data_IF_329440867152
#
_entry.id   IF_329440867152
#
_cell.length_a   1.000
_cell.length_b   1.000
_cell.length_c   1.000
_cell.angle_alpha   90.00
_cell.angle_beta   90.00
_cell.angle_gamma   90.00
#
_symmetry.space_group_name_H-M   'P 1'
#
loop_
_entity.id
_entity.type
_entity.pdbx_description
1 polymer ?
#
# COMPACT_ATOMS: atom_id res chain seq x y z
N UNK A 1 -13.85 38.34 -6.63
CA UNK A 1 -12.78 37.79 -7.51
C UNK A 1 -11.79 37.08 -6.53
N UNK A 2 -12.23 35.84 -7.09
CA UNK A 2 -11.28 34.52 -6.16
C UNK A 2 -10.38 34.47 -6.70
N UNK A 3 -9.61 34.90 -5.83
CA UNK A 3 -7.63 34.45 -6.63
C UNK A 3 -7.58 32.93 -6.96
N UNK A 4 -7.12 32.71 -8.12
CA UNK A 4 -7.04 31.40 -8.55
C UNK A 4 -5.51 31.35 -7.80
N UNK A 5 -5.45 30.97 -7.33
CA UNK A 5 -3.91 30.25 -6.85
C UNK A 5 -3.27 29.23 -7.53
N UNK A 6 -1.62 29.77 -7.75
CA UNK A 6 -1.27 28.78 -8.87
C UNK A 6 -1.34 27.02 -8.62
N UNK A 7 -1.73 26.42 -9.48
CA UNK A 7 -1.50 25.12 -8.90
C UNK A 7 0.11 25.11 -8.72
N UNK A 8 0.05 23.63 -7.62
CA UNK A 8 1.20 23.50 -6.00
C UNK A 8 1.99 23.08 -7.45
N UNK A 9 3.49 23.54 -6.98
CA UNK A 9 4.56 22.73 -8.16
C UNK A 9 4.47 21.27 -7.98
N UNK A 10 4.28 20.75 -9.26
CA UNK A 10 4.29 19.27 -9.35
C UNK A 10 5.52 18.60 -8.85
N UNK A 11 6.41 18.78 -8.31
CA UNK A 11 7.51 18.73 -6.80
C UNK A 11 6.63 18.43 -5.62
N UNK A 12 5.46 19.08 -5.00
CA UNK A 12 4.85 19.10 -4.30
C UNK A 12 3.64 17.98 -4.59
N UNK A 13 3.00 18.27 -5.80
CA UNK A 13 2.21 16.74 -5.82
C UNK A 13 2.70 15.03 -5.52
N UNK A 14 3.84 15.24 -5.73
CA UNK A 14 4.85 13.90 -6.56
C UNK A 14 5.34 13.67 -4.81
N UNK A 15 5.64 14.67 -3.64
CA UNK A 15 6.07 14.26 -2.38
C UNK A 15 5.30 13.69 -1.60
N UNK A 16 4.08 14.25 -1.64
CA UNK A 16 3.00 13.78 -1.27
C UNK A 16 2.24 12.20 -1.61
N UNK A 17 2.04 12.10 -2.62
CA UNK A 17 2.23 10.55 -3.46
C UNK A 17 3.07 9.59 -2.50
N UNK A 18 3.92 9.96 -3.20
CA UNK A 18 5.38 9.38 -2.55
C UNK A 18 5.75 8.91 -1.17
N UNK A 19 5.62 10.28 -0.25
CA UNK A 19 5.31 9.74 0.92
C UNK A 19 4.11 8.88 1.55
N UNK A 20 3.21 8.83 1.13
CA UNK A 20 1.86 7.93 1.10
C UNK A 20 2.30 6.83 1.42
N UNK A 21 3.19 6.41 0.05
CA UNK A 21 3.30 4.97 -0.80
C UNK A 21 5.03 4.21 -0.21
N UNK A 22 5.82 5.50 0.13
CA UNK A 22 6.48 5.72 0.77
C UNK A 22 6.61 5.06 2.16
N UNK A 23 5.69 5.72 3.10
CA UNK A 23 5.26 5.48 4.46
C UNK A 23 4.96 3.84 4.20
N UNK A 24 4.24 3.39 3.92
CA UNK A 24 3.52 1.87 3.81
C UNK A 24 4.88 0.79 3.32
N UNK A 25 5.72 1.61 2.01
CA UNK A 25 6.85 0.88 1.56
C UNK A 25 8.33 0.62 2.83
N UNK A 26 8.37 1.17 3.71
CA UNK A 26 9.06 1.43 5.37
C UNK A 26 8.86 0.84 5.61
N UNK A 27 7.56 0.45 6.11
CA UNK A 27 7.20 -0.46 6.78
C UNK A 27 6.89 -1.66 6.56
N UNK A 28 6.45 -1.95 4.85
CA UNK A 28 6.59 -3.30 4.42
C UNK A 28 7.92 -3.74 4.73
N UNK A 29 9.03 -2.88 4.47
CA UNK A 29 10.55 -3.52 3.77
C UNK A 29 11.21 -3.85 5.65
N UNK A 30 10.70 -3.82 6.73
CA UNK A 30 10.72 -3.74 8.21
C UNK A 30 10.26 -5.16 8.06
N UNK A 31 8.70 -5.22 7.78
CA UNK A 31 8.33 -6.50 8.58
C UNK A 31 8.69 -7.53 7.54
N UNK A 32 9.06 -7.79 6.07
CA UNK A 32 9.56 -8.68 5.50
C UNK A 32 10.68 -8.55 5.67
N UNK A 33 12.03 -8.55 5.83
CA UNK A 33 12.74 -8.15 6.21
C UNK A 33 12.89 -9.00 8.13
N UNK A 34 12.50 -8.88 8.98
CA UNK A 34 12.36 -9.10 9.89
C UNK A 34 11.40 -10.34 10.66
N UNK A 35 10.59 -10.79 9.15
CA UNK A 35 9.53 -12.02 9.39
C UNK A 35 10.05 -12.48 8.41
N UNK A 36 11.03 -12.69 7.48
CA UNK A 36 11.74 -13.28 6.51
C UNK A 36 12.94 -13.87 8.01
N UNK A 37 13.81 -13.15 8.27
CA UNK A 37 14.94 -13.64 9.06
C UNK A 37 14.39 -14.19 10.89
N UNK A 38 13.06 -13.84 11.05
CA UNK A 38 12.66 -14.69 12.58
C UNK A 38 12.47 -15.92 11.77
N UNK A 39 11.74 -15.76 10.81
CA UNK A 39 11.07 -17.53 10.38
C UNK A 39 12.40 -18.50 9.80
N UNK A 40 13.24 -17.44 9.02
CA UNK A 40 14.24 -18.63 8.58
C UNK A 40 15.27 -18.82 10.33
N UNK A 41 14.99 -18.11 11.26
CA UNK A 41 15.56 -18.48 12.75
C UNK A 41 14.73 -20.00 13.37
N UNK A 42 13.68 -19.40 13.13
CA UNK A 42 13.09 -20.80 13.64
C UNK A 42 12.89 -22.52 12.74
N UNK A 43 13.10 -21.84 11.31
CA UNK A 43 13.03 -22.95 10.71
C UNK A 43 14.08 -23.70 10.01
N UNK A 44 15.28 -22.98 10.09
CA UNK A 44 15.99 -23.19 9.38
C UNK A 44 16.44 -23.54 7.86
N UNK A 45 15.54 -23.00 7.23
CA UNK A 45 14.87 -22.96 5.80
C UNK A 45 15.14 -21.89 4.91
N UNK A 46 15.83 -21.12 4.55
CA UNK A 46 15.77 -19.73 4.23
C UNK A 46 14.76 -19.55 2.65
N UNK A 47 14.69 -20.81 2.16
CA UNK A 47 14.11 -21.05 0.99
C UNK A 47 12.32 -20.95 0.83
N UNK A 48 12.28 -21.73 1.68
CA UNK A 48 11.02 -21.91 2.45
C UNK A 48 10.23 -20.57 2.81
N UNK A 49 11.27 -20.05 3.79
CA UNK A 49 11.07 -18.48 4.69
C UNK A 49 10.66 -17.80 3.56
N UNK A 50 12.09 -17.41 2.50
CA UNK A 50 11.70 -16.53 1.18
C UNK A 50 10.17 -16.25 0.52
N UNK A 51 10.23 -17.80 0.16
CA UNK A 51 9.18 -18.03 -1.09
C UNK A 51 7.51 -17.60 0.15
N UNK A 52 7.71 -17.74 0.98
CA UNK A 52 5.94 -17.49 1.84
C UNK A 52 5.86 -16.45 2.71
N UNK A 53 6.87 -15.45 2.56
CA UNK A 53 7.34 -14.10 3.34
C UNK A 53 6.78 -13.06 2.22
N UNK A 54 7.93 -13.59 0.93
CA UNK A 54 7.42 -12.83 -0.23
C UNK A 54 5.77 -12.72 -0.93
N UNK A 55 5.14 -14.36 -1.21
CA UNK A 55 4.27 -14.50 -1.48
C UNK A 55 2.92 -14.10 -0.33
N UNK A 56 3.06 -13.54 0.97
CA UNK A 56 2.37 -13.05 1.58
C UNK A 56 2.65 -11.32 1.43
N UNK A 57 3.45 -10.71 1.15
CA UNK A 57 3.90 -9.33 0.93
C UNK A 57 3.34 -8.87 -1.16
N UNK A 58 3.35 -10.27 -1.95
CA UNK A 58 2.31 -9.68 -3.42
C UNK A 58 1.05 -10.09 -3.07
N UNK A 59 0.35 -11.06 -2.02
CA UNK A 59 -0.82 -10.87 -1.75
C UNK A 59 -1.40 -9.63 -1.37
N UNK A 60 -0.42 -9.07 -0.39
CA UNK A 60 -0.85 -7.75 0.18
C UNK A 60 -1.25 -6.71 -1.03
N UNK A 61 0.71 -6.81 -1.47
CA UNK A 61 0.19 -5.46 -2.99
C UNK A 61 -0.84 -5.65 -3.71
N UNK A 62 -0.98 -6.96 -4.32
CA UNK A 62 -2.20 -7.56 -5.01
C UNK A 62 -3.62 -6.77 -4.42
N UNK A 63 -3.56 -7.44 -3.53
CA UNK A 63 -5.12 -6.52 -2.86
C UNK A 63 -5.10 -5.04 -2.49
N UNK A 64 -3.72 -4.48 -2.53
CA UNK A 64 -3.80 -2.89 -2.43
C UNK A 64 -4.28 -2.67 -3.90
N UNK A 65 -3.74 -3.05 -4.95
CA UNK A 65 -4.16 -2.60 -6.53
C UNK A 65 -4.95 -2.90 -6.93
N UNK A 66 -5.88 -3.96 -6.60
CA UNK A 66 -7.44 -4.07 -6.53
C UNK A 66 -8.25 -3.45 -6.28
N UNK A 67 -8.02 -3.23 -4.96
CA UNK A 67 -8.78 -2.40 -4.27
C UNK A 67 -8.40 -0.65 -4.18
N UNK A 68 -7.26 -0.06 -5.02
CA UNK A 68 -7.07 1.28 -5.82
C UNK A 68 -7.70 0.90 -6.58
N UNK A 69 -7.64 0.38 -7.82
CA UNK A 69 -8.33 0.09 -9.13
C UNK A 69 -9.77 0.19 -9.01
N UNK A 70 -10.14 -0.72 -8.11
CA UNK A 70 -12.12 -0.68 -7.46
C UNK A 70 -12.81 0.53 -7.19
N UNK A 71 -11.50 1.71 -6.37
CA UNK A 71 -12.12 2.40 -6.25
C UNK A 71 -12.30 3.66 -6.85
N UNK A 72 -10.85 3.22 -7.79
CA UNK A 72 -11.31 4.60 -9.56
C UNK A 72 -12.92 3.90 -10.23
N UNK A 73 -12.84 2.70 -10.16
CA UNK A 73 -13.97 2.49 -11.09
C UNK A 73 -15.36 2.33 -10.38
N UNK A 74 -15.41 2.21 -8.83
CA UNK A 74 -16.64 2.34 -8.08
C UNK A 74 -17.10 3.64 -7.46
N UNK A 75 -15.84 4.23 -7.18
CA UNK A 75 -16.05 5.64 -6.22
C UNK A 75 -17.34 6.20 -6.14
N UNK A 76 -17.69 6.75 -7.72
CA UNK A 76 -18.49 7.66 -8.12
C UNK A 76 -19.74 7.44 -7.30
N UNK A 77 -20.10 6.20 -7.97
CA UNK A 77 -21.09 5.35 -7.61
C UNK A 77 -21.52 4.86 -6.41
N UNK A 78 -20.73 4.86 -5.43
CA UNK A 78 -20.66 4.68 -4.17
C UNK A 78 -21.08 5.84 -3.48
N UNK A 79 -20.41 6.76 -3.97
CA UNK A 79 -20.46 8.08 -3.33
C UNK A 79 -22.08 8.89 -3.17
N UNK A 80 -22.54 8.10 -4.24
CA UNK A 80 -23.80 9.05 -4.92
C UNK A 80 -24.74 7.95 -4.21
N UNK A 81 -24.83 6.65 -4.04
CA UNK A 81 -25.54 5.86 -2.92
C UNK A 81 -25.33 6.19 -1.85
N UNK A 82 -24.40 6.37 -1.42
CA UNK A 82 -24.27 7.05 0.05
C UNK A 82 -25.18 8.35 0.69
N UNK A 83 -24.85 9.37 -0.10
CA UNK A 83 -25.83 10.30 -0.48
C UNK A 83 -27.13 10.14 -0.59
N UNK A 84 -27.85 8.80 -1.13
CA UNK A 84 -29.26 8.63 -1.17
C UNK A 84 -29.35 7.73 -0.26
N UNK A 85 -28.63 6.94 0.41
CA UNK A 85 -29.02 5.72 1.55
C UNK A 85 -28.85 6.56 2.97
N UNK A 86 -28.49 7.47 3.20
CA UNK A 86 -27.79 8.09 4.44
C UNK A 86 -27.08 7.81 5.46
N UNK A 87 -26.22 6.62 4.33
CA UNK A 87 -25.02 5.65 5.06
C UNK A 87 -23.82 6.45 5.73
N UNK A 88 -24.10 6.29 7.18
CA UNK A 88 -23.22 7.35 7.81
C UNK A 88 -21.52 6.81 7.42
N UNK A 89 -20.89 6.06 6.65
CA UNK A 89 -19.80 5.48 6.31
C UNK A 89 -18.57 6.63 6.16
N UNK A 90 -18.93 7.96 6.09
CA UNK A 90 -18.15 9.09 5.90
C UNK A 90 -16.64 8.57 4.50
N UNK A 91 -17.47 7.76 3.94
CA UNK A 91 -16.42 6.84 2.99
C UNK A 91 -15.90 7.97 1.95
N UNK A 92 -15.08 8.22 1.47
CA UNK A 92 -14.67 8.56 -0.02
C UNK A 92 -13.77 7.79 -0.86
N UNK A 93 -14.02 8.06 -2.09
CA UNK A 93 -13.52 7.31 -2.76
C UNK A 93 -11.65 8.08 -2.62
N UNK A 94 -11.39 9.27 -2.36
CA UNK A 94 -9.81 9.96 -2.17
C UNK A 94 -9.49 8.84 -0.70
N UNK A 95 -10.24 9.06 -0.10
CA UNK A 95 -9.34 8.01 1.09
C UNK A 95 -9.53 6.44 1.21
N UNK A 96 -10.29 5.87 0.30
CA UNK A 96 -10.24 4.08 -0.22
C UNK A 96 -8.80 4.39 -0.66
N UNK A 97 -8.41 5.12 -1.74
CA UNK A 97 -7.47 4.88 -2.26
C UNK A 97 -6.04 5.31 -2.20
N UNK A 98 -6.52 6.19 -1.06
CA UNK A 98 -5.12 6.40 -0.29
C UNK A 98 -4.47 5.29 0.82
N UNK A 99 -5.89 4.77 1.31
CA UNK A 99 -5.12 3.75 1.99
C UNK A 99 -4.77 2.39 1.62
N UNK A 100 -5.69 2.11 0.04
CA UNK A 100 -5.05 1.13 -0.88
C UNK A 100 -3.96 1.46 -1.20
N UNK A 101 -3.21 2.56 -1.79
CA UNK A 101 -1.86 2.91 -2.19
C UNK A 101 -0.80 3.23 -1.17
N UNK A 102 -1.11 2.97 0.36
CA UNK A 102 -0.09 2.26 1.63
C UNK A 102 -0.08 1.03 1.56
N UNK A 103 -1.42 0.21 1.23
CA UNK A 103 -1.33 -1.17 1.33
C UNK A 103 -0.21 -1.78 -0.32
N UNK A 104 -0.15 -1.09 -1.03
CA UNK A 104 0.54 -1.44 -1.98
C UNK A 104 1.91 -1.24 -1.59
N UNK A 105 2.10 -0.12 -1.13
CA UNK A 105 3.56 0.28 -0.55
C UNK A 105 4.03 -0.90 0.40
N UNK A 106 3.14 -0.98 1.18
CA UNK A 106 3.45 -2.04 2.56
C UNK A 106 3.46 -3.52 1.57
N UNK A 107 2.96 -4.44 1.00
CA UNK A 107 3.16 -5.35 0.02
C UNK A 107 4.32 -5.01 -0.99
N UNK A 108 4.37 -4.10 -1.97
CA UNK A 108 5.61 -4.00 -2.26
C UNK A 108 6.78 -4.02 -1.44
N UNK A 109 7.11 -3.33 -0.02
CA UNK A 109 7.84 -3.12 0.73
C UNK A 109 8.14 -5.09 1.32
N UNK A 110 7.13 -5.60 1.86
CA UNK A 110 7.51 -6.63 2.48
C UNK A 110 8.49 -7.59 0.92
N UNK A 111 7.93 -7.74 0.23
CA UNK A 111 8.90 -8.20 -1.11
C UNK A 111 10.00 -7.78 -1.27
N UNK A 112 10.51 -6.70 -1.30
CA UNK A 112 11.99 -5.83 -1.46
C UNK A 112 12.66 -6.07 0.16
N UNK A 113 12.44 -6.29 1.33
CA UNK A 113 12.44 -6.23 2.32
C UNK A 113 12.95 -8.11 2.33
N UNK A 114 12.66 -8.58 2.15
CA UNK A 114 12.44 -10.40 2.34
C UNK A 114 13.62 -10.73 1.19
N UNK A 115 13.52 -10.04 -0.25
CA UNK A 115 14.59 -10.45 -1.25
C UNK A 115 16.20 -9.72 -1.06
N UNK A 116 15.90 -8.94 -0.02
CA UNK A 116 17.13 -8.39 0.45
C UNK A 116 17.75 -9.14 1.47
N UNK A 117 16.87 -9.59 2.53
CA UNK A 117 17.32 -10.53 3.81
C UNK A 117 17.67 -11.61 2.93
N UNK A 118 17.02 -12.56 2.15
CA UNK A 118 17.63 -13.65 0.85
C UNK A 118 18.43 -13.55 0.72
N UNK A 119 19.03 -12.49 0.03
CA UNK A 119 20.03 -12.20 -0.83
C UNK A 119 21.59 -12.09 0.06
N UNK A 120 21.04 -11.89 1.79
CA UNK A 120 22.58 -11.72 3.09
C UNK A 120 22.34 -12.90 3.22
N UNK A 121 21.27 -14.12 3.26
CA UNK A 121 20.89 -15.64 3.66
C UNK A 121 22.19 -16.24 3.02
#
# INVERSE_FOLDING_TARGET
MAQRGDPPPLRQYVAVRARLVGSGLVVGLLLGGLGMAGWTLYTGDARSSEATVFALGAMVFGFGLLGWSGSILAGRGIEAMQEHMDTRSNWTERDSRRAMARLCGGGGGIMVGTSVVAALL
#
